data_IF_211613640125
#
_entry.id   IF_211613640125
#
_cell.length_a   1.000
_cell.length_b   1.000
_cell.length_c   1.000
_cell.angle_alpha   90.00
_cell.angle_beta   90.00
_cell.angle_gamma   90.00
#
_symmetry.space_group_name_H-M   'P 1'
#
loop_
_entity.id
_entity.type
_entity.pdbx_description
1 polymer ?
#
# COMPACT_ATOMS: atom_id res chain seq x y z
N UNK A 1 7.86 31.60 -4.49
CA UNK A 1 8.45 30.77 -3.47
C UNK A 1 7.21 29.63 -2.71
N UNK A 2 7.18 30.29 -1.40
CA UNK A 2 6.47 30.04 -0.49
C UNK A 2 5.11 29.77 -0.71
N UNK A 3 4.19 30.42 -1.09
CA UNK A 3 2.91 29.95 -1.70
C UNK A 3 2.44 29.18 -2.30
N UNK A 4 3.59 28.30 -3.58
CA UNK A 4 3.46 27.26 -4.48
C UNK A 4 3.47 26.12 -3.32
N UNK A 5 4.91 26.36 -2.41
CA UNK A 5 4.45 25.47 -1.32
C UNK A 5 3.68 24.92 -0.61
N UNK A 6 2.60 26.36 0.33
CA UNK A 6 1.61 26.19 1.02
C UNK A 6 0.51 25.43 0.29
N UNK A 7 0.01 25.37 -1.25
CA UNK A 7 -0.68 25.08 -2.26
C UNK A 7 -0.43 23.61 -2.28
N UNK A 8 0.74 23.16 -2.30
CA UNK A 8 1.15 22.10 -2.18
C UNK A 8 1.00 21.04 -0.84
N UNK A 9 1.55 21.33 0.00
CA UNK A 9 0.99 20.75 0.93
C UNK A 9 -0.67 20.74 1.69
N UNK A 10 -1.39 22.01 1.00
CA UNK A 10 -2.66 21.93 1.18
C UNK A 10 -3.52 20.54 0.52
N UNK A 11 -3.10 20.90 -1.04
CA UNK A 11 -3.48 19.56 -1.98
C UNK A 11 -3.00 18.44 -1.81
N UNK A 12 -1.83 18.04 -0.88
CA UNK A 12 -1.26 16.51 -0.83
C UNK A 12 -1.89 16.29 0.51
N UNK A 13 -2.30 17.34 1.62
CA UNK A 13 -3.17 16.79 2.80
C UNK A 13 -4.34 15.72 2.52
N UNK A 14 -5.12 16.15 1.35
CA UNK A 14 -6.43 16.06 0.88
C UNK A 14 -6.46 14.43 0.84
N UNK A 15 -5.13 13.89 -0.07
CA UNK A 15 -4.93 12.85 -0.60
C UNK A 15 -4.53 11.90 0.15
N UNK A 16 -3.71 12.27 1.29
CA UNK A 16 -3.11 11.10 2.19
C UNK A 16 -4.46 10.40 3.82
N UNK A 17 -4.11 9.28 3.58
CA UNK A 17 -5.72 9.15 4.63
C UNK A 17 -4.72 7.91 5.80
N UNK A 18 -4.72 9.00 7.02
CA UNK A 18 -3.85 8.38 7.76
C UNK A 18 -4.76 7.83 9.34
N UNK A 19 -4.89 6.44 9.20
CA UNK A 19 -5.62 5.39 9.93
C UNK A 19 -5.39 5.26 11.42
N UNK A 20 -4.28 5.85 11.84
CA UNK A 20 -3.57 5.71 13.30
C UNK A 20 -4.01 7.00 13.96
N UNK A 21 -4.65 7.84 13.26
CA UNK A 21 -5.52 9.30 14.06
C UNK A 21 -6.48 9.17 14.46
N UNK A 22 -7.15 8.08 14.18
CA UNK A 22 -8.65 7.66 15.21
C UNK A 22 -8.30 6.54 15.76
N UNK A 23 -8.44 6.43 17.00
CA UNK A 23 -8.74 5.37 18.46
C UNK A 23 -9.64 3.98 17.43
N UNK A 24 -9.28 3.19 16.84
CA UNK A 24 -10.47 1.81 16.66
C UNK A 24 -9.31 0.57 17.09
N UNK A 25 -9.78 -0.46 16.54
CA UNK A 25 -9.38 -1.89 16.81
C UNK A 25 -8.12 -1.89 15.93
N UNK A 26 -7.43 -1.16 14.79
CA UNK A 26 -6.57 -1.11 14.34
C UNK A 26 -5.10 -0.34 14.85
N UNK A 27 -5.24 0.48 15.54
CA UNK A 27 -4.28 0.57 16.78
C UNK A 27 -3.48 -0.60 17.27
N UNK A 28 -4.43 -1.48 17.49
CA UNK A 28 -4.07 -2.94 18.76
C UNK A 28 -2.94 -3.46 17.13
N UNK A 29 -3.59 -3.78 16.13
CA UNK A 29 -2.74 -4.76 15.24
C UNK A 29 -1.77 -3.89 15.03
N UNK A 30 -1.74 -2.42 14.79
CA UNK A 30 -0.54 -1.50 14.68
C UNK A 30 0.29 -1.76 15.46
N UNK A 31 0.36 -1.74 17.08
CA UNK A 31 0.95 -1.75 17.94
C UNK A 31 1.89 -3.33 18.06
N UNK A 32 1.03 -4.13 18.03
CA UNK A 32 1.76 -5.48 18.07
C UNK A 32 2.56 -5.61 16.90
N UNK A 33 2.72 -5.40 15.16
CA UNK A 33 3.51 -5.27 14.19
C UNK A 33 5.14 -4.26 14.73
N UNK A 34 4.53 -3.26 15.61
CA UNK A 34 5.57 -2.94 16.42
C UNK A 34 6.31 -3.43 17.47
N UNK A 35 5.86 -3.57 18.40
CA UNK A 35 6.30 -4.46 19.58
C UNK A 35 7.39 -5.35 19.07
N UNK A 36 8.76 -5.45 20.03
CA UNK A 36 9.51 -6.69 19.57
C UNK A 36 9.72 -7.62 20.21
N UNK A 37 8.67 -7.77 21.18
CA UNK A 37 8.36 -8.81 22.06
C UNK A 37 7.16 -9.77 21.22
N UNK A 38 6.27 -9.02 20.62
CA UNK A 38 4.69 -10.02 19.56
C UNK A 38 5.36 -9.81 18.11
N UNK A 39 5.90 -9.13 17.62
CA UNK A 39 6.48 -8.90 16.21
C UNK A 39 7.17 -10.47 15.55
N UNK A 40 7.83 -10.87 16.82
CA UNK A 40 8.57 -11.82 16.28
C UNK A 40 7.70 -13.40 16.02
N UNK A 41 7.36 -13.64 16.65
CA UNK A 41 5.92 -14.02 15.99
C UNK A 41 5.61 -14.00 14.38
N UNK A 42 6.26 -14.90 13.50
CA UNK A 42 6.41 -14.92 12.14
C UNK A 42 4.84 -14.67 11.44
N UNK A 43 3.54 -15.75 12.00
CA UNK A 43 2.44 -16.27 12.01
C UNK A 43 1.59 -14.74 12.27
N UNK A 44 1.85 -14.76 13.57
CA UNK A 44 0.99 -13.13 14.34
C UNK A 44 1.05 -12.26 13.54
N UNK A 45 2.38 -11.51 13.03
CA UNK A 45 2.89 -10.61 12.11
C UNK A 45 2.38 -10.62 10.43
N UNK A 46 1.95 -11.81 10.35
CA UNK A 46 1.59 -11.65 8.67
C UNK A 46 -0.07 -11.60 9.22
N UNK A 47 -0.45 -12.01 9.91
CA UNK A 47 -1.99 -12.70 10.48
C UNK A 47 -2.63 -10.48 10.67
N UNK A 48 -1.77 -10.06 11.36
CA UNK A 48 -1.57 -7.94 11.72
C UNK A 48 -1.47 -7.52 10.32
N UNK A 49 -0.48 -8.10 9.74
CA UNK A 49 -0.59 -7.64 8.29
C UNK A 49 -1.68 -7.53 7.41
N UNK A 50 -2.15 -8.46 7.50
CA UNK A 50 -3.34 -8.95 7.20
C UNK A 50 -4.78 -8.19 7.23
N UNK A 51 -4.86 -8.08 8.29
CA UNK A 51 -5.67 -7.45 9.26
C UNK A 51 -6.10 -5.52 9.42
N UNK A 52 -4.38 -5.21 9.27
CA UNK A 52 -4.23 -3.87 8.37
C UNK A 52 -4.49 -3.37 7.82
N UNK A 53 -4.74 -4.13 6.21
CA UNK A 53 -4.84 -4.18 4.84
C UNK A 53 -5.99 -4.36 4.73
N UNK A 54 -6.74 -5.04 5.51
CA UNK A 54 -8.40 -5.44 5.52
C UNK A 54 -8.93 -4.23 5.76
N UNK A 55 -8.78 -3.40 6.92
CA UNK A 55 -9.24 -2.14 7.08
C UNK A 55 -8.62 -1.08 6.23
N UNK A 56 -7.56 -1.24 5.95
CA UNK A 56 -7.01 0.15 5.01
C UNK A 56 -7.51 -0.67 3.91
N UNK A 57 -8.57 -1.46 3.45
CA UNK A 57 -9.37 -1.58 2.33
C UNK A 57 -10.41 -1.59 2.22
N UNK A 58 -10.85 -2.06 3.63
CA UNK A 58 -12.15 -1.55 3.79
C UNK A 58 -12.72 0.40 3.87
N UNK A 59 -11.27 0.78 4.41
CA UNK A 59 -11.71 2.98 4.50
C UNK A 59 -11.77 2.79 2.68
N UNK A 60 -10.77 2.27 1.83
CA UNK A 60 -10.37 3.01 0.56
C UNK A 60 -11.71 2.72 0.21
N UNK A 61 -12.44 1.66 0.15
CA UNK A 61 -13.56 1.17 -0.78
C UNK A 61 -14.82 2.12 -0.77
N UNK A 62 -14.94 2.82 0.24
CA UNK A 62 -15.89 4.00 0.34
C UNK A 62 -15.47 5.27 -0.50
N UNK A 63 -14.60 5.07 -1.14
CA UNK A 63 -13.53 6.10 -2.44
C UNK A 63 -14.08 5.41 -3.69
N UNK A 64 -14.46 4.42 -4.10
CA UNK A 64 -14.93 4.02 -5.28
C UNK A 64 -15.95 4.08 -5.70
N UNK A 65 -16.08 4.12 -6.62
CA UNK A 65 -17.36 3.87 -7.54
C UNK A 65 -18.44 2.71 -7.40
N UNK A 66 -19.54 2.87 -6.97
CA UNK A 66 -20.74 1.89 -6.89
C UNK A 66 -21.92 2.31 -8.21
N UNK A 67 -22.49 1.28 -8.24
CA UNK A 67 -23.64 1.38 -9.13
C UNK A 67 -24.97 0.20 -8.50
N UNK A 68 -26.08 0.61 -8.66
CA UNK A 68 -26.90 0.08 -8.20
C UNK A 68 -27.36 -1.58 -8.78
N UNK A 69 -27.70 -2.42 -8.23
CA UNK A 69 -27.86 -3.71 -8.90
C UNK A 69 -28.98 -4.28 -8.13
N UNK A 70 -30.27 -4.49 -9.01
CA UNK A 70 -31.53 -5.36 -7.74
C UNK A 70 -30.81 -7.23 -7.78
N UNK A 71 -31.24 -7.54 -6.75
CA UNK A 71 -30.61 -9.05 -6.30
C UNK A 71 -31.98 -9.68 -5.98
N UNK A 72 -32.45 -10.91 -6.24
CA UNK A 72 -33.43 -11.85 -5.82
C UNK A 72 -33.09 -12.26 -4.42
N UNK A 73 -34.07 -12.28 -3.33
CA UNK A 73 -34.02 -12.61 -2.24
C UNK A 73 -35.10 -13.68 -2.22
N UNK A 74 -34.73 -14.17 -1.04
CA UNK A 74 -35.92 -15.73 -1.01
C UNK A 74 -37.39 -14.82 -0.76
N UNK A 75 -37.64 -13.96 -0.33
CA UNK A 75 -38.89 -13.05 -0.08
C UNK A 75 -39.25 -12.12 -1.33
N UNK A 76 -38.39 -11.82 -1.87
CA UNK A 76 -38.79 -10.86 -2.88
C UNK A 76 -37.39 -10.04 -3.77
N UNK A 77 -37.38 -9.38 -3.84
CA UNK A 77 -36.13 -8.23 -4.73
C UNK A 77 -35.75 -7.01 -3.87
N UNK A 78 -34.07 -6.94 -3.50
CA UNK A 78 -33.65 -5.72 -3.15
C UNK A 78 -32.90 -4.62 -3.98
N UNK A 79 -32.89 -3.53 -3.60
CA UNK A 79 -32.08 -2.87 -4.37
C UNK A 79 -30.45 -2.58 -3.45
N UNK A 80 -29.25 -3.17 -4.25
CA UNK A 80 -27.93 -2.85 -3.08
C UNK A 80 -27.09 -2.02 -3.93
N UNK A 81 -26.39 -1.80 -3.67
CA UNK A 81 -25.05 -1.00 -4.18
C UNK A 81 -23.82 -1.73 -4.17
N UNK A 82 -23.25 -1.89 -5.62
CA UNK A 82 -22.43 -2.87 -5.47
C UNK A 82 -21.09 -2.04 -6.34
N UNK A 83 -19.68 -2.79 -6.39
CA UNK A 83 -19.10 -2.35 -6.54
C UNK A 83 -18.90 -2.21 -8.12
N UNK A 84 -18.70 -0.80 -8.78
CA UNK A 84 -18.75 -0.70 -10.05
C UNK A 84 -17.65 -1.34 -11.17
N UNK A 85 -16.40 -1.59 -10.38
CA UNK A 85 -15.25 -2.60 -11.26
C UNK A 85 -14.63 -3.00 -10.03
N UNK A 86 -13.90 -3.78 -10.15
CA UNK A 86 -12.99 -4.50 -9.29
C UNK A 86 -11.64 -3.78 -9.60
N UNK A 87 -11.08 -3.70 -8.23
CA UNK A 87 -9.40 -2.93 -8.68
C UNK A 87 -8.72 -4.24 -8.76
N UNK A 88 -7.23 -3.53 -9.84
CA UNK A 88 -5.76 -4.66 -9.61
C UNK A 88 -5.92 -4.34 -8.21
N UNK A 89 -5.24 -5.58 -7.42
CA UNK A 89 -4.08 -5.21 -6.75
C UNK A 89 -2.75 -5.69 -7.13
N UNK A 90 -2.01 -4.82 -6.46
CA UNK A 90 -0.51 -4.88 -7.41
C UNK A 90 0.21 -4.45 -5.23
N UNK A 91 1.31 -6.00 -5.79
CA UNK A 91 1.92 -5.94 -4.56
C UNK A 91 3.78 -6.34 -4.70
N UNK A 92 4.28 -5.59 -4.18
CA UNK A 92 6.04 -5.47 -4.26
C UNK A 92 6.50 -6.93 -3.06
N UNK A 93 6.99 -7.64 -3.72
CA UNK A 93 6.89 -8.82 -3.23
C UNK A 93 9.04 -8.73 -2.21
N UNK A 94 9.22 -9.33 -1.13
CA UNK A 94 8.54 -10.20 -0.62
C UNK A 94 7.18 -10.18 0.54
N UNK A 95 7.94 -8.58 1.09
CA UNK A 95 6.81 -7.96 2.33
C UNK A 95 5.51 -7.53 2.55
N UNK A 96 5.39 -7.45 0.90
CA UNK A 96 4.17 -6.54 0.77
C UNK A 96 2.65 -8.16 0.52
N UNK A 97 3.41 -9.32 0.37
CA UNK A 97 1.93 -10.53 0.26
C UNK A 97 1.60 -10.80 0.93
N UNK A 98 1.65 -10.80 2.66
CA UNK A 98 0.54 -10.44 3.95
C UNK A 98 -0.44 -9.11 4.00
N UNK A 99 0.04 -8.28 2.88
CA UNK A 99 -0.73 -7.08 2.96
C UNK A 99 -1.85 -7.42 1.64
N UNK A 100 -1.46 -8.17 0.94
CA UNK A 100 -2.01 -8.37 -0.76
C UNK A 100 -3.10 -9.46 0.18
N UNK A 101 -2.97 -10.16 0.69
CA UNK A 101 -3.72 -11.25 1.06
C UNK A 101 -5.37 -10.75 1.67
N UNK A 102 -5.02 -9.64 2.69
CA UNK A 102 -5.90 -8.89 3.34
C UNK A 102 -6.60 -7.94 2.34
N UNK A 103 -6.18 -7.35 1.44
CA UNK A 103 -7.10 -6.63 0.42
C UNK A 103 -7.28 -7.62 -0.87
N UNK A 104 -6.67 -8.64 -0.62
CA UNK A 104 -7.99 -9.64 -1.96
C UNK A 104 -8.90 -10.56 -0.95
N UNK A 105 -9.31 -10.72 0.38
CA UNK A 105 -10.09 -10.96 1.34
C UNK A 105 -11.56 -9.98 0.89
N UNK A 106 -10.97 -9.07 0.80
CA UNK A 106 -12.35 -7.80 0.46
C UNK A 106 -12.47 -7.59 -0.87
N UNK A 107 -11.76 -7.80 -1.83
CA UNK A 107 -11.46 -7.29 -3.39
C UNK A 107 -11.56 -9.17 -4.09
N UNK A 108 -12.20 -9.77 -3.68
CA UNK A 108 -12.13 -11.31 -3.41
C UNK A 108 -12.31 -11.87 -5.42
N UNK A 109 -12.38 -11.03 -6.33
CA UNK A 109 -12.90 -10.47 -7.44
C UNK A 109 -11.84 -9.93 -8.41
N UNK A 110 -10.83 -9.78 -7.42
CA UNK A 110 -9.65 -8.43 -8.49
C UNK A 110 -8.81 -9.46 -9.21
N UNK A 111 -7.98 -9.22 -9.96
CA UNK A 111 -6.63 -9.52 -10.42
C UNK A 111 -5.40 -8.74 -10.42
N UNK A 112 -4.61 -10.04 -10.10
CA UNK A 112 -3.05 -9.55 -9.07
C UNK A 112 -2.17 -9.56 -9.54
N UNK A 113 -1.45 -8.38 -9.43
CA UNK A 113 0.06 -8.05 -10.31
C UNK A 113 1.09 -8.11 -9.13
N UNK A 114 1.78 -9.19 -9.55
CA UNK A 114 3.31 -9.63 -8.35
C UNK A 114 4.64 -8.83 -9.17
N UNK A 115 5.44 -8.50 -8.04
CA UNK A 115 6.20 -7.46 -8.63
C UNK A 115 7.13 -7.66 -7.45
N UNK A 116 8.72 -8.05 -8.19
CA UNK A 116 9.67 -8.60 -7.25
C UNK A 116 10.84 -7.30 -7.20
N UNK A 117 10.85 -6.95 -6.89
CA UNK A 117 12.11 -5.42 -6.67
C UNK A 117 13.45 -5.40 -5.46
N UNK A 118 14.14 -5.65 -5.58
CA UNK A 118 15.33 -5.74 -4.63
C UNK A 118 16.27 -4.78 -5.03
N UNK A 119 17.05 -4.01 -3.75
CA UNK A 119 18.23 -2.74 -3.54
C UNK A 119 19.72 -4.10 -4.09
N UNK A 120 19.98 -3.58 -5.85
CA UNK A 120 21.01 -3.62 -6.19
C UNK A 120 22.46 -3.09 -5.49
N UNK A 121 23.26 -3.36 -4.61
CA UNK A 121 24.24 -2.46 -4.51
C UNK A 121 25.35 -2.12 -5.61
N UNK A 122 25.17 -0.52 -5.89
CA UNK A 122 26.41 -0.34 -7.01
C UNK A 122 27.74 0.18 -6.17
N UNK A 123 27.64 0.87 -5.12
CA UNK A 123 28.64 0.87 -3.92
C UNK A 123 28.16 0.61 -2.82
N UNK A 124 28.86 0.68 -1.78
CA UNK A 124 28.97 0.86 -0.15
C UNK A 124 28.10 1.31 -0.02
N UNK A 125 27.32 2.67 -0.50
CA UNK A 125 26.58 3.54 -0.18
C UNK A 125 25.53 3.86 -1.14
N UNK A 126 25.69 3.70 -1.95
CA UNK A 126 24.71 3.61 -3.15
C UNK A 126 24.44 2.18 -4.11
N UNK A 127 22.96 2.25 -3.91
CA UNK A 127 21.70 1.29 -4.87
C UNK A 127 21.14 1.56 -5.93
N UNK A 128 20.66 0.67 -6.42
CA UNK A 128 19.54 0.88 -7.55
C UNK A 128 18.60 0.13 -6.94
N UNK A 129 17.62 0.21 -7.82
CA UNK A 129 16.10 -0.92 -7.58
C UNK A 129 15.67 -1.11 -9.00
N UNK A 130 16.03 -2.54 -8.31
CA UNK A 130 15.99 -3.34 -9.86
C UNK A 130 14.82 -4.12 -10.24
N UNK A 131 13.77 -4.06 -11.02
CA UNK A 131 12.97 -4.84 -10.91
C UNK A 131 12.67 -6.31 -11.50
N UNK A 132 12.90 -7.63 -11.04
CA UNK A 132 13.49 -8.81 -11.94
C UNK A 132 12.40 -9.99 -12.37
N UNK A 133 11.37 -9.73 -11.65
CA UNK A 133 10.11 -10.40 -11.98
C UNK A 133 8.94 -9.24 -11.76
N UNK A 134 8.34 -9.43 -13.07
CA UNK A 134 6.84 -8.94 -13.34
C UNK A 134 5.47 -9.76 -13.78
N UNK A 135 4.64 -10.08 -13.27
CA UNK A 135 3.47 -11.07 -13.54
C UNK A 135 2.27 -9.75 -13.40
N UNK A 136 1.77 -9.14 -14.35
CA UNK A 136 0.44 -8.10 -14.19
C UNK A 136 -0.40 -8.53 -14.98
N UNK A 137 -1.72 -8.06 -15.11
CA UNK A 137 -2.85 -8.02 -16.25
C UNK A 137 -2.61 -7.14 -16.94
N UNK A 138 -3.47 -6.66 -18.21
CA UNK A 138 -3.09 -5.48 -18.82
C UNK A 138 -3.99 -4.41 -17.79
N UNK A 139 -3.28 -2.83 -17.66
CA UNK A 139 -3.51 -1.88 -16.58
C UNK A 139 -4.38 -0.75 -17.50
N UNK A 140 -4.77 -0.71 -18.69
CA UNK A 140 -5.11 0.28 -19.25
C UNK A 140 -6.20 0.73 -18.73
N UNK A 141 -6.53 1.86 -18.15
CA UNK A 141 -8.11 2.25 -17.64
C UNK A 141 -8.63 1.78 -16.16
N UNK A 142 -7.61 0.84 -15.67
CA UNK A 142 -7.91 0.06 -14.53
C UNK A 142 -7.75 0.71 -13.41
N UNK A 143 -8.55 0.59 -12.42
CA UNK A 143 -7.66 1.12 -10.64
C UNK A 143 -6.52 0.23 -10.20
N UNK A 144 -5.88 0.74 -9.95
CA UNK A 144 -4.57 -0.08 -9.19
C UNK A 144 -4.89 0.07 -7.89
N UNK A 145 -4.49 -0.44 -6.62
CA UNK A 145 -3.98 -0.63 -5.49
C UNK A 145 -2.23 -1.24 -5.37
N UNK A 146 -2.01 -0.64 -5.30
CA UNK A 146 -0.39 -0.55 -4.94
C UNK A 146 -0.04 -0.75 -3.60
N UNK A 147 0.19 -1.95 -2.94
CA UNK A 147 0.82 -1.96 -2.03
C UNK A 147 2.24 -2.39 -1.22
N UNK A 148 2.58 -2.07 -0.56
CA UNK A 148 3.73 -2.36 -0.02
C UNK A 148 3.91 -2.07 1.53
N UNK A 149 4.07 -2.70 2.48
CA UNK A 149 4.26 -2.38 3.85
C UNK A 149 4.93 -1.12 4.20
N UNK A 150 5.94 -0.93 4.06
CA UNK A 150 6.92 0.29 4.24
C UNK A 150 7.32 1.13 3.07
N UNK A 151 6.93 2.42 3.37
CA UNK A 151 7.09 3.47 2.65
C UNK A 151 8.18 4.55 3.04
N UNK A 152 9.74 4.18 2.81
CA UNK A 152 10.43 4.63 3.94
C UNK A 152 11.33 5.44 2.98
N UNK A 153 11.69 5.24 2.04
CA UNK A 153 12.38 6.59 0.69
C UNK A 153 11.48 6.62 -0.23
N UNK A 154 10.09 5.51 -0.50
CA UNK A 154 9.64 5.93 -1.54
C UNK A 154 10.21 5.45 -2.97
N UNK A 155 11.45 5.19 -3.45
CA UNK A 155 12.12 5.27 -4.62
C UNK A 155 11.74 3.50 -4.62
N UNK A 156 11.59 2.79 -4.48
CA UNK A 156 11.16 1.18 -4.72
C UNK A 156 9.85 1.32 -5.15
N UNK A 157 8.64 2.38 -5.02
CA UNK A 157 7.49 1.92 -5.29
C UNK A 157 7.55 2.82 -6.43
N UNK A 158 8.12 3.69 -6.52
CA UNK A 158 8.21 4.85 -7.78
C UNK A 158 8.80 3.90 -8.92
N UNK A 159 9.94 3.36 -8.78
CA UNK A 159 10.08 2.53 -9.65
C UNK A 159 9.48 0.65 -9.77
N UNK A 160 8.63 0.36 -9.27
CA UNK A 160 7.80 -0.76 -9.44
C UNK A 160 6.42 0.15 -10.02
N UNK A 161 6.26 1.46 -9.95
CA UNK A 161 5.41 2.14 -10.51
C UNK A 161 5.59 2.06 -11.99
N UNK A 162 6.94 2.81 -12.25
CA UNK A 162 7.18 2.45 -13.62
C UNK A 162 7.59 1.64 -14.72
N UNK A 163 7.49 0.20 -13.68
CA UNK A 163 7.49 -0.88 -14.47
C UNK A 163 5.76 -1.31 -14.94
N UNK A 164 5.12 -1.08 -13.96
CA UNK A 164 3.96 -1.65 -14.23
C UNK A 164 3.25 -1.00 -15.52
N UNK A 165 3.38 0.67 -15.35
CA UNK A 165 3.41 1.24 -16.82
C UNK A 165 3.20 0.28 -18.38
N UNK A 166 4.29 -0.41 -18.05
CA UNK A 166 4.77 -0.98 -19.17
C UNK A 166 3.35 -1.93 -19.80
N UNK A 167 2.65 -2.23 -18.70
CA UNK A 167 1.44 -2.90 -18.81
C UNK A 167 0.40 -2.68 -19.31
N UNK A 168 0.56 -1.40 -19.37
CA UNK A 168 -1.14 -0.32 -19.80
C UNK A 168 -0.71 1.08 -18.41
N UNK A 169 -1.73 2.00 -18.96
CA UNK A 169 -1.94 3.28 -18.44
C UNK A 169 -3.32 3.48 -17.48
N UNK A 170 -3.00 3.11 -15.88
CA UNK A 170 -4.30 2.95 -15.10
C UNK A 170 -5.34 4.59 -15.31
N UNK A 171 -6.27 4.20 -14.80
CA UNK A 171 -7.19 5.03 -14.73
C UNK A 171 -6.46 5.96 -13.09
N UNK A 172 -6.42 5.68 -12.21
CA UNK A 172 -6.27 5.73 -11.18
C UNK A 172 -5.10 4.64 -10.24
N UNK A 173 -4.60 5.60 -9.67
CA UNK A 173 -3.31 4.35 -8.51
C UNK A 173 -3.79 4.81 -7.29
N UNK A 174 -4.18 4.02 -6.27
CA UNK A 174 -4.04 3.76 -5.09
C UNK A 174 -2.88 3.25 -4.37
N UNK A 175 -2.25 4.12 -3.17
CA UNK A 175 -1.30 3.69 -2.47
C UNK A 175 -1.52 2.77 -1.07
N UNK A 176 -1.43 1.84 -0.75
CA UNK A 176 -1.35 1.32 0.64
C UNK A 176 -0.18 0.92 1.21
N UNK A 177 -0.35 1.43 2.51
CA UNK A 177 0.61 1.01 3.47
C UNK A 177 0.81 0.62 4.66
N UNK A 178 0.80 0.02 5.65
CA UNK A 178 1.20 0.04 7.20
C UNK A 178 2.19 0.90 7.60
N UNK A 179 2.99 1.06 7.06
CA UNK A 179 3.81 2.68 7.89
C UNK A 179 4.30 3.56 6.47
N UNK A 180 4.54 4.77 6.48
CA UNK A 180 5.45 5.66 5.44
C UNK A 180 6.21 6.86 6.22
N UNK A 181 6.72 7.49 5.56
CA UNK A 181 7.53 8.72 6.44
C UNK A 181 7.32 9.48 5.39
N UNK A 182 6.98 10.88 5.71
CA UNK A 182 6.62 12.39 5.09
C UNK A 182 7.86 12.56 3.98
N UNK A 183 8.50 12.10 4.26
CA UNK A 183 9.47 12.21 2.45
C UNK A 183 9.50 11.29 1.58
N UNK A 184 9.30 10.33 1.83
CA UNK A 184 8.56 8.91 0.78
C UNK A 184 7.05 9.53 0.66
N UNK A 185 5.97 9.78 0.96
CA UNK A 185 4.85 10.27 0.28
C UNK A 185 4.99 11.51 -0.53
N UNK A 186 5.85 12.34 -0.27
CA UNK A 186 6.44 13.57 -0.96
C UNK A 186 6.93 13.02 -1.74
N UNK A 187 7.39 12.26 -2.02
CA UNK A 187 8.66 12.09 -2.98
C UNK A 187 7.49 11.25 -3.93
N UNK A 188 6.85 10.00 -3.87
CA UNK A 188 6.41 9.39 -4.51
C UNK A 188 5.33 10.20 -5.27
N UNK A 189 4.72 11.48 -4.41
CA UNK A 189 3.71 12.55 -5.06
C UNK A 189 4.42 13.01 -5.91
N UNK A 190 5.29 13.48 -6.16
CA UNK A 190 6.38 14.02 -7.35
C UNK A 190 6.26 13.27 -8.47
N UNK A 191 6.47 11.67 -8.38
CA UNK A 191 6.56 11.21 -9.55
C UNK A 191 5.46 10.40 -10.03
N UNK A 192 4.25 9.72 -9.05
CA UNK A 192 3.11 9.48 -9.78
C UNK A 192 2.04 10.25 -10.13
N UNK A 193 0.53 9.95 -10.68
CA UNK A 193 -0.14 10.86 -10.59
C UNK A 193 -1.03 12.06 -10.11
N UNK A 194 -1.59 13.04 -10.15
CA UNK A 194 -1.51 14.12 -9.36
C UNK A 194 -2.59 13.48 -8.28
N UNK A 195 -3.67 12.69 -9.13
CA UNK A 195 -4.60 12.20 -8.56
C UNK A 195 -4.43 10.40 -7.71
N UNK A 196 -2.96 10.41 -7.39
CA UNK A 196 -3.14 8.99 -6.48
C UNK A 196 -3.48 9.42 -5.25
N UNK A 197 -4.47 8.52 -4.61
CA UNK A 197 -4.57 8.39 -3.16
C UNK A 197 -3.39 7.48 -2.58
N UNK A 198 -3.34 7.75 -1.35
CA UNK A 198 -2.73 7.37 0.40
C UNK A 198 -3.16 6.36 0.98
N UNK A 199 -3.52 5.92 1.35
CA UNK A 199 -3.76 5.17 2.99
C UNK A 199 -2.97 4.81 3.29
N UNK A 200 -2.42 5.32 4.46
CA UNK A 200 -1.51 4.61 5.22
C UNK A 200 -1.85 4.21 6.55
N UNK A 201 -1.03 2.98 7.65
CA UNK A 201 -1.25 3.00 8.71
C UNK A 201 -1.03 3.93 9.34
N UNK A 202 0.17 4.55 9.39
CA UNK A 202 0.52 5.58 10.27
C UNK A 202 1.62 6.32 9.83
N UNK A 203 2.48 7.53 10.49
CA UNK A 203 2.98 8.04 9.32
C UNK A 203 4.30 8.61 10.41
N UNK A 204 5.68 7.81 10.76
CA UNK A 204 7.06 8.24 11.17
C UNK A 204 7.67 8.90 10.76
N UNK A 205 7.85 10.13 11.47
CA UNK A 205 8.92 10.61 10.88
C UNK A 205 10.21 10.64 10.77
N UNK A 206 11.05 10.08 11.26
CA UNK A 206 12.91 9.80 11.04
C UNK A 206 12.92 8.28 9.94
N UNK A 207 14.10 8.24 9.51
CA UNK A 207 15.02 7.30 9.08
C UNK A 207 15.92 7.50 9.10
N UNK A 208 16.99 5.99 10.02
CA UNK A 208 18.06 5.97 9.76
C UNK A 208 18.78 6.36 8.84
N UNK A 209 20.18 6.65 8.68
CA UNK A 209 21.19 5.98 7.81
C UNK A 209 20.97 5.44 6.87
N UNK A 210 20.65 4.33 7.30
CA UNK A 210 20.53 2.95 6.58
C UNK A 210 18.55 2.33 5.69
N UNK A 211 18.10 3.77 5.76
CA UNK A 211 17.09 4.15 5.23
C UNK A 211 15.83 3.27 6.41
N UNK A 212 15.83 3.01 7.58
CA UNK A 212 14.58 2.32 8.22
C UNK A 212 13.97 3.22 9.01
N UNK A 213 12.48 2.90 8.90
CA UNK A 213 11.83 4.06 9.65
C UNK A 213 12.25 4.05 10.95
N UNK A 214 11.80 4.93 11.35
CA UNK A 214 11.68 5.32 13.03
C UNK A 214 10.69 6.31 13.75
N UNK A 215 10.04 5.35 14.34
CA UNK A 215 9.75 4.10 15.18
C UNK A 215 9.97 2.28 14.85
N UNK A 216 9.37 2.93 13.41
CA UNK A 216 9.22 1.90 12.65
C UNK A 216 8.56 0.28 13.06
N UNK A 217 9.04 -0.49 12.17
CA UNK A 217 8.61 -1.88 12.77
C UNK A 217 9.61 -2.75 12.71
N UNK A 218 11.20 -2.50 11.67
CA UNK A 218 12.11 -3.44 11.13
C UNK A 218 12.07 -3.28 10.04
N UNK A 219 12.83 -4.61 9.69
CA UNK A 219 12.12 -5.68 8.02
C UNK A 219 11.02 -6.12 8.03
N UNK A 220 10.32 -5.64 7.44
CA UNK A 220 8.82 -5.99 7.57
C UNK A 220 8.80 -7.79 6.21
N UNK A 221 9.60 -8.08 5.93
CA UNK A 221 9.73 -8.86 4.75
C UNK A 221 11.24 -9.95 5.84
N UNK A 222 11.74 -9.62 6.27
CA UNK A 222 12.30 -10.94 7.18
C UNK A 222 11.18 -11.01 8.56
N UNK A 223 10.34 -10.44 9.16
CA UNK A 223 9.57 -10.77 10.14
C UNK A 223 8.76 -11.59 9.21
N UNK A 224 8.27 -11.23 8.54
CA UNK A 224 6.98 -12.31 7.70
C UNK A 224 7.65 -13.60 7.05
N UNK A 225 8.87 -13.62 6.58
CA UNK A 225 8.73 -14.79 5.66
C UNK A 225 10.30 -15.10 5.93
N UNK A 226 10.86 -14.64 6.98
CA UNK A 226 12.14 -14.96 7.38
C UNK A 226 13.46 -13.86 6.56
N UNK A 227 14.83 -14.45 7.13
CA UNK A 227 16.28 -13.47 6.86
C UNK A 227 16.74 -14.06 5.32
N UNK A 228 16.87 -12.61 4.33
CA UNK A 228 17.49 -13.22 2.92
C UNK A 228 19.30 -13.45 3.13
N UNK A 229 19.38 -14.88 2.53
CA UNK A 229 20.84 -14.55 2.44
C UNK A 229 21.30 -14.24 1.14
#
# INVERSE_FOLDING_TARGET
MFLKMDYFYKKAKNMVHELSKSNSIFATFLGEIRDSNIQKDAMRFRKNMERISEILGYELSKKLEYISKTVKTPLGEAEIHVLKEQPVLATILRAGLAMHNGLLNYFDSSECAFISAYRKHTSPEEFDIHVEYLASPKLDNRIVILSDPMLATGSSLVTVYKALLKQGKPSKIIIVAAIATPDALEYIQRHLPENTDFWVGAIDKELTAQSYIVPGLGDAGDLAFGEKY
#
